data_IF_960774040572
#
_entry.id   IF_960774040572
#
_cell.length_a   1.000
_cell.length_b   1.000
_cell.length_c   1.000
_cell.angle_alpha   90.00
_cell.angle_beta   90.00
_cell.angle_gamma   90.00
#
_symmetry.space_group_name_H-M   'P 1'
#
loop_
_entity.id
_entity.type
_entity.pdbx_description
1 polymer ?
#
# COMPACT_ATOMS: atom_id res chain seq x y z
N UNK A 1 -8.09 52.80 9.98
CA UNK A 1 -6.76 51.59 10.77
C UNK A 1 -7.34 50.37 11.26
N UNK A 2 -6.76 50.10 10.86
CA UNK A 2 -5.24 49.36 10.61
C UNK A 2 -5.12 48.06 11.15
N UNK A 3 -5.19 46.63 10.16
CA UNK A 3 -4.49 45.96 10.06
C UNK A 3 -4.23 45.28 11.77
N UNK A 4 -4.28 43.88 12.10
CA UNK A 4 -3.55 42.84 12.60
C UNK A 4 -4.29 41.53 12.58
N UNK A 5 -3.91 40.66 12.01
CA UNK A 5 -2.54 39.78 11.80
C UNK A 5 -2.61 38.20 12.79
N UNK A 6 -3.73 37.44 11.82
CA UNK A 6 -3.00 35.67 11.95
C UNK A 6 -2.08 34.91 12.91
N UNK A 7 -3.56 34.31 13.46
CA UNK A 7 -2.75 32.80 13.71
C UNK A 7 -3.28 31.94 12.95
N UNK A 8 -2.67 31.41 12.32
CA UNK A 8 -3.06 30.07 11.57
C UNK A 8 -2.53 29.30 12.15
N UNK A 9 -3.12 28.51 12.60
CA UNK A 9 -2.94 26.67 13.45
C UNK A 9 -2.11 26.45 12.37
N UNK A 10 -1.00 25.80 12.72
CA UNK A 10 0.16 24.75 12.55
C UNK A 10 -0.39 23.67 11.60
N UNK A 11 -0.57 23.59 10.69
CA UNK A 11 -0.99 21.87 10.19
C UNK A 11 -0.28 21.18 10.55
N UNK A 12 -0.39 19.98 10.82
CA UNK A 12 0.05 19.04 11.91
C UNK A 12 0.61 18.24 10.66
N UNK A 13 2.10 18.25 10.59
CA UNK A 13 3.18 17.32 9.80
C UNK A 13 2.64 15.69 10.65
N UNK A 14 1.70 15.10 10.77
CA UNK A 14 1.28 13.60 10.89
C UNK A 14 1.72 12.77 9.74
N UNK A 15 2.86 12.45 9.18
CA UNK A 15 3.79 11.40 8.44
C UNK A 15 4.93 11.02 9.24
N UNK A 16 4.88 9.70 8.86
CA UNK A 16 6.09 9.11 9.44
C UNK A 16 7.14 9.70 8.42
N UNK A 17 8.63 9.41 9.22
CA UNK A 17 9.38 9.76 8.70
C UNK A 17 9.71 9.38 7.36
N UNK A 18 10.43 9.47 6.17
CA UNK A 18 10.97 8.47 5.19
C UNK A 18 11.73 7.25 6.05
N UNK A 19 12.33 7.54 6.76
CA UNK A 19 13.51 6.36 7.37
C UNK A 19 12.77 5.73 8.15
N UNK A 20 11.54 6.07 8.97
CA UNK A 20 10.80 5.13 9.65
C UNK A 20 9.90 3.96 8.69
N UNK A 21 9.39 4.76 7.60
CA UNK A 21 8.79 4.12 6.60
C UNK A 21 9.83 2.81 5.91
N UNK A 22 11.07 3.37 5.72
CA UNK A 22 12.09 2.09 5.31
C UNK A 22 12.61 1.17 6.21
N UNK A 23 12.71 1.54 7.41
CA UNK A 23 12.78 0.52 8.44
C UNK A 23 11.45 -0.40 8.52
N UNK A 24 10.35 -0.09 8.09
CA UNK A 24 8.97 -0.87 8.86
C UNK A 24 8.93 -1.65 7.23
N UNK A 25 9.56 -1.21 5.94
CA UNK A 25 8.89 -1.74 4.76
C UNK A 25 10.38 -2.93 4.60
N UNK A 26 11.23 -2.95 5.12
CA UNK A 26 11.92 -3.98 5.34
C UNK A 26 11.70 -5.20 5.76
N UNK A 27 10.98 -4.66 6.98
CA UNK A 27 10.04 -6.41 7.38
C UNK A 27 8.88 -6.37 6.87
N UNK A 28 8.03 -5.73 6.67
CA UNK A 28 7.04 -5.84 5.48
C UNK A 28 6.90 -6.51 4.38
N UNK A 29 7.74 -6.33 3.68
CA UNK A 29 8.14 -6.94 2.52
C UNK A 29 8.70 -8.40 2.24
N UNK A 30 9.54 -8.78 3.26
CA UNK A 30 9.58 -10.20 4.03
C UNK A 30 7.80 -11.07 4.44
N UNK A 31 7.62 -10.10 5.12
CA UNK A 31 6.14 -10.93 6.01
C UNK A 31 5.11 -11.28 4.93
N UNK A 32 5.05 -10.23 3.64
CA UNK A 32 3.76 -10.39 2.62
C UNK A 32 4.47 -11.53 1.54
N UNK A 33 3.20 -12.78 1.59
CA UNK A 33 4.07 -13.85 0.71
C UNK A 33 3.35 -13.40 -0.56
N UNK A 34 4.07 -12.91 -1.52
CA UNK A 34 3.66 -12.43 -2.79
C UNK A 34 3.87 -13.69 -4.25
N UNK A 35 5.02 -14.28 -4.12
CA UNK A 35 5.84 -15.28 -5.31
C UNK A 35 4.69 -16.27 -5.39
N UNK A 36 4.58 -17.06 -6.55
CA UNK A 36 4.07 -18.03 -6.92
C UNK A 36 4.87 -19.24 -6.72
N UNK A 37 5.02 -19.60 -5.46
CA UNK A 37 5.86 -20.76 -4.80
C UNK A 37 5.11 -21.61 -4.45
N UNK A 38 4.89 -22.97 -3.68
CA UNK A 38 4.47 -24.10 -3.07
C UNK A 38 4.33 -23.26 -1.49
N UNK A 39 5.58 -22.51 -1.28
CA UNK A 39 5.93 -22.44 0.45
C UNK A 39 5.44 -20.54 0.55
N UNK A 40 5.08 -19.86 -0.50
CA UNK A 40 4.68 -18.65 -0.29
C UNK A 40 3.07 -19.14 -0.64
N UNK A 41 2.52 -19.90 -0.98
CA UNK A 41 1.49 -20.73 -1.38
C UNK A 41 0.86 -21.10 -0.01
N UNK A 42 1.44 -21.61 0.66
CA UNK A 42 1.39 -22.52 1.88
C UNK A 42 1.55 -21.20 3.46
N UNK A 43 2.36 -20.33 3.40
CA UNK A 43 2.04 -18.89 4.17
C UNK A 43 0.90 -17.75 3.72
N UNK A 44 0.53 -17.80 2.75
CA UNK A 44 -0.84 -17.35 2.25
C UNK A 44 -2.13 -17.84 3.10
N UNK A 45 -1.89 -19.24 3.12
CA UNK A 45 -2.75 -20.01 3.44
C UNK A 45 -3.11 -19.97 4.93
N UNK A 46 -1.64 -20.05 5.34
CA UNK A 46 -1.96 -19.18 7.01
C UNK A 46 -2.27 -18.29 7.83
N UNK A 47 -1.79 -17.30 6.70
CA UNK A 47 -2.17 -15.98 6.90
C UNK A 47 -3.35 -15.32 6.98
N UNK A 48 -4.13 -16.07 5.63
CA UNK A 48 -5.26 -16.17 5.37
C UNK A 48 -6.42 -16.42 6.50
N UNK A 49 -5.60 -17.60 6.91
CA UNK A 49 -6.61 -18.11 8.37
C UNK A 49 -6.74 -17.45 9.84
N UNK A 50 -5.36 -16.29 9.73
CA UNK A 50 -5.20 -15.33 10.67
C UNK A 50 -5.77 -14.16 10.16
N UNK A 51 -6.48 -13.84 9.46
CA UNK A 51 -7.64 -12.64 8.34
C UNK A 51 -8.92 -13.33 9.01
N UNK A 52 -9.26 -14.55 8.88
CA UNK A 52 -10.65 -15.13 8.92
C UNK A 52 -10.97 -15.56 10.00
N UNK A 53 -11.21 -14.67 11.00
CA UNK A 53 -11.38 -15.06 12.58
C UNK A 53 -12.84 -15.77 12.51
N UNK A 54 -13.86 -15.21 11.53
CA UNK A 54 -15.01 -15.83 11.84
C UNK A 54 -14.91 -17.64 11.06
N UNK A 55 -13.75 -17.44 10.72
CA UNK A 55 -13.97 -18.86 9.22
C UNK A 55 -15.04 -19.10 8.18
N UNK A 56 -15.51 -18.26 7.64
CA UNK A 56 -16.54 -18.01 7.03
C UNK A 56 -15.64 -18.36 5.69
N UNK A 57 -14.51 -18.55 5.11
CA UNK A 57 -13.60 -18.60 3.97
C UNK A 57 -13.25 -17.89 2.93
N UNK A 58 -13.91 -16.83 3.53
CA UNK A 58 -13.99 -14.88 2.95
C UNK A 58 -13.88 -14.06 3.62
N UNK A 59 -13.13 -12.81 3.21
CA UNK A 59 -12.69 -11.96 4.04
C UNK A 59 -13.81 -10.87 4.09
N UNK A 60 -14.07 -10.12 4.73
CA UNK A 60 -14.94 -8.87 5.13
C UNK A 60 -13.70 -7.62 4.79
N UNK A 61 -14.20 -6.46 4.70
CA UNK A 61 -13.35 -5.40 4.71
C UNK A 61 -12.74 -5.00 5.99
N UNK A 62 -13.45 -5.34 6.98
CA UNK A 62 -13.20 -5.22 8.22
C UNK A 62 -11.75 -6.44 8.83
N UNK A 63 -12.37 -7.54 8.46
CA UNK A 63 -11.70 -8.76 8.87
C UNK A 63 -10.18 -8.49 8.05
N UNK A 64 -10.16 -7.99 6.52
CA UNK A 64 -9.00 -7.69 5.86
C UNK A 64 -8.01 -6.27 6.81
N UNK A 65 -8.97 -5.13 6.86
CA UNK A 65 -8.53 -4.17 8.15
C UNK A 65 -7.61 -4.44 9.31
N UNK A 66 -8.44 -5.57 10.02
CA UNK A 66 -8.10 -5.61 11.15
C UNK A 66 -6.88 -6.39 10.91
N UNK A 67 -6.60 -7.46 9.85
CA UNK A 67 -5.32 -8.38 10.10
C UNK A 67 -4.02 -7.36 9.08
N UNK A 68 -4.28 -6.46 8.61
CA UNK A 68 -3.35 -5.72 8.24
C UNK A 68 -2.99 -4.80 9.24
N UNK A 69 -3.36 -4.15 10.45
CA UNK A 69 -3.28 -3.48 11.58
C UNK A 69 -2.83 -4.84 12.66
N UNK A 70 -3.28 -5.74 12.62
CA UNK A 70 -3.02 -6.14 14.27
C UNK A 70 -1.71 -7.36 13.72
N UNK A 71 -1.98 -8.16 12.48
CA UNK A 71 -1.46 -9.72 12.06
C UNK A 71 0.51 -8.69 11.41
N UNK A 72 -0.63 -8.18 10.46
CA UNK A 72 0.95 -7.64 9.53
C UNK A 72 1.15 -6.28 10.00
N UNK A 73 0.63 -5.81 11.09
CA UNK A 73 1.39 -4.09 11.33
C UNK A 73 1.77 -3.11 10.78
N UNK A 74 0.73 -2.98 9.52
CA UNK A 74 0.89 -2.14 8.32
C UNK A 74 0.65 -0.59 8.84
N UNK A 75 0.31 -0.55 9.75
CA UNK A 75 0.33 0.65 10.76
C UNK A 75 1.67 1.41 11.05
N UNK A 76 2.34 0.40 11.18
CA UNK A 76 4.15 0.71 11.11
C UNK A 76 4.62 1.63 10.16
N UNK A 77 4.22 1.33 9.03
CA UNK A 77 4.43 1.83 7.31
C UNK A 77 3.79 3.08 7.14
N UNK A 78 2.25 2.81 7.52
CA UNK A 78 1.65 4.64 7.21
C UNK A 78 0.33 4.67 8.36
N UNK A 79 0.31 6.21 8.62
CA UNK A 79 -1.29 6.40 9.17
C UNK A 79 -2.20 6.31 8.53
N UNK A 80 -1.96 6.32 7.17
CA UNK A 80 -3.51 5.83 6.73
C UNK A 80 -3.78 4.69 5.57
N UNK A 81 -3.07 3.65 6.79
CA UNK A 81 -3.66 2.50 6.40
C UNK A 81 -5.36 2.03 6.19
N UNK A 82 -6.30 2.96 6.22
CA UNK A 82 -7.47 2.57 6.06
C UNK A 82 -7.82 2.48 4.40
N UNK A 83 -7.19 4.04 4.01
CA UNK A 83 -7.15 4.47 2.56
C UNK A 83 -6.81 3.51 1.63
N UNK A 84 -5.64 2.35 2.06
CA UNK A 84 -4.74 1.85 0.84
C UNK A 84 -4.97 0.67 1.46
N UNK A 85 -5.76 -0.09 2.45
CA UNK A 85 -6.49 -0.90 2.41
C UNK A 85 -8.46 -0.90 1.66
N UNK A 86 -8.71 0.22 1.89
CA UNK A 86 -9.42 0.04 1.10
C UNK A 86 -9.36 0.23 -0.45
N UNK A 87 -8.46 0.65 -0.74
CA UNK A 87 -7.53 0.43 -2.49
C UNK A 87 -7.62 -0.55 -2.82
N UNK A 88 -6.89 -1.37 -2.20
CA UNK A 88 -6.52 -2.77 -2.19
C UNK A 88 -7.44 -3.60 -2.59
N UNK A 89 -8.43 -3.62 -1.20
CA UNK A 89 -9.79 -4.32 -1.33
C UNK A 89 -10.48 -3.82 -2.48
N UNK A 90 -11.05 -2.71 -3.37
CA UNK A 90 -11.73 -2.81 -3.70
C UNK A 90 -11.21 -3.46 -5.33
N UNK A 91 -9.78 -2.96 -5.66
CA UNK A 91 -8.82 -3.13 -6.61
C UNK A 91 -8.71 -5.36 -7.02
N UNK A 92 -9.06 -5.60 -5.86
CA UNK A 92 -8.64 -7.41 -5.53
C UNK A 92 -9.29 -7.86 -6.18
N UNK A 93 -10.90 -7.30 -5.93
CA UNK A 93 -12.14 -7.74 -6.35
C UNK A 93 -12.40 -7.58 -7.75
N UNK A 94 -12.30 -6.27 -8.35
CA UNK A 94 -12.62 -5.51 -9.25
C UNK A 94 -11.48 -6.95 -10.23
N UNK A 95 -10.38 -6.75 -9.87
CA UNK A 95 -9.08 -7.85 -11.02
C UNK A 95 -9.71 -9.30 -10.68
N UNK A 96 -10.41 -10.06 -9.38
CA UNK A 96 -10.61 -11.13 -9.28
C UNK A 96 -11.98 -11.53 -10.45
N UNK A 97 -13.06 -11.07 -9.95
CA UNK A 97 -14.41 -10.64 -10.83
C UNK A 97 -14.08 -10.86 -12.37
N UNK A 98 -12.88 -10.22 -12.84
CA UNK A 98 -12.40 -10.09 -13.97
C UNK A 98 -12.27 -11.12 -14.88
N UNK A 99 -11.19 -12.08 -13.88
CA UNK A 99 -10.23 -13.16 -14.29
C UNK A 99 -11.51 -14.53 -14.58
N UNK A 100 -12.03 -14.70 -13.24
CA UNK A 100 -12.97 -15.80 -13.24
C UNK A 100 -14.23 -15.67 -13.46
N UNK A 101 -15.07 -14.39 -13.86
CA UNK A 101 -16.14 -14.28 -13.95
C UNK A 101 -16.64 -14.57 -12.37
N UNK A 102 -16.37 -14.80 -11.62
CA UNK A 102 -16.74 -15.79 -10.03
C UNK A 102 -16.18 -14.39 -9.22
N UNK A 103 -16.74 -14.55 -8.23
CA UNK A 103 -16.03 -13.69 -7.37
C UNK A 103 -17.34 -12.70 -6.62
N UNK A 104 -17.11 -12.38 -5.25
CA UNK A 104 -18.46 -11.89 -4.38
C UNK A 104 -17.99 -9.90 -4.88
N UNK A 105 -18.79 -9.28 -4.58
CA UNK A 105 -18.72 -7.89 -4.72
C UNK A 105 -18.39 -7.29 -3.54
N UNK A 106 -18.23 -7.74 -2.10
CA UNK A 106 -18.33 -7.72 -0.81
C UNK A 106 -17.65 -8.35 0.13
N UNK A 107 -16.83 -9.20 -0.93
CA UNK A 107 -15.79 -9.78 -0.29
C UNK A 107 -14.53 -10.52 -0.76
N UNK A 108 -13.30 -10.56 0.02
CA UNK A 108 -12.07 -10.98 -0.45
C UNK A 108 -12.56 -12.48 -0.88
N UNK A 109 -12.23 -13.15 -1.46
CA UNK A 109 -11.90 -14.63 -1.19
C UNK A 109 -10.05 -14.96 -1.66
N UNK A 110 -9.68 -16.50 -1.32
CA UNK A 110 -8.43 -16.82 -1.02
C UNK A 110 -7.59 -16.27 -2.59
N UNK A 111 -8.24 -16.51 -3.67
CA UNK A 111 -7.32 -16.04 -4.68
C UNK A 111 -7.34 -14.73 -4.94
N UNK A 112 -7.91 -13.69 -4.84
CA UNK A 112 -8.37 -12.45 -4.75
C UNK A 112 -7.26 -11.91 -3.32
N UNK A 113 -6.99 -12.48 -2.22
CA UNK A 113 -6.32 -12.19 -1.31
C UNK A 113 -5.03 -11.98 -1.50
N UNK A 114 -4.52 -13.11 -2.91
CA UNK A 114 -3.43 -13.00 -3.32
C UNK A 114 -2.70 -11.56 -3.86
N UNK A 115 -4.25 -11.14 -4.53
CA UNK A 115 -4.19 -9.87 -5.39
C UNK A 115 -3.90 -8.54 -4.69
N UNK A 116 -4.74 -8.38 -3.51
CA UNK A 116 -4.68 -7.51 -2.38
C UNK A 116 -3.47 -7.86 -2.02
N UNK A 117 -2.83 -8.74 -1.57
CA UNK A 117 -1.48 -8.38 -0.61
C UNK A 117 0.09 -7.87 -2.23
N UNK A 118 -0.37 -8.28 -3.17
CA UNK A 118 0.02 -8.22 -4.50
C UNK A 118 0.15 -6.34 -4.64
N UNK A 119 -1.18 -5.87 -4.51
CA UNK A 119 -1.45 -4.45 -4.78
C UNK A 119 -0.74 -3.76 -3.11
N UNK A 120 -0.98 -4.30 -1.99
CA UNK A 120 -0.51 -3.46 -0.79
C UNK A 120 1.03 -3.58 -0.88
N UNK A 121 2.32 -4.06 -1.45
CA UNK A 121 2.82 -4.64 -1.58
C UNK A 121 3.80 -3.37 -2.48
N UNK A 122 3.29 -3.52 -4.02
CA UNK A 122 2.71 -2.76 -4.86
C UNK A 122 3.48 -1.34 -4.33
N UNK A 123 2.22 -0.63 -3.82
CA UNK A 123 1.71 0.36 -2.89
C UNK A 123 2.84 1.33 -2.19
N UNK A 124 3.25 0.17 -1.14
CA UNK A 124 4.46 0.60 0.03
C UNK A 124 5.53 0.67 -0.78
N UNK A 125 6.31 -0.27 -1.87
CA UNK A 125 7.23 0.08 -2.56
C UNK A 125 7.68 0.99 -3.32
N UNK A 126 6.30 1.60 -3.99
CA UNK A 126 5.79 2.61 -4.45
C UNK A 126 5.78 4.29 -3.66
N UNK A 127 5.55 4.05 -2.51
CA UNK A 127 5.53 5.28 -1.34
C UNK A 127 6.84 5.27 -0.93
N UNK A 128 7.88 4.18 -0.70
CA UNK A 128 9.70 4.17 -0.56
C UNK A 128 9.86 4.75 -1.83
N UNK A 129 9.73 4.07 -2.95
CA UNK A 129 10.30 4.92 -4.62
C UNK A 129 10.20 6.37 -4.17
N UNK A 130 8.68 6.74 -4.18
CA UNK A 130 8.46 8.28 -4.01
C UNK A 130 9.10 9.00 -2.95
N UNK A 131 9.32 8.51 -1.80
CA UNK A 131 10.05 9.35 -0.76
C UNK A 131 11.64 9.15 -1.44
N UNK A 132 12.26 8.49 -2.29
CA UNK A 132 13.59 8.81 -2.74
C UNK A 132 13.73 9.98 -3.66
N UNK A 133 12.66 10.51 -4.03
CA UNK A 133 12.20 11.27 -5.27
C UNK A 133 12.22 12.87 -5.03
N UNK A 134 10.75 12.91 -3.78
CA UNK A 134 10.13 13.73 -3.12
C UNK A 134 11.53 14.71 -2.17
N UNK A 135 12.48 15.42 -2.69
CA UNK A 135 13.42 16.45 -1.97
C UNK A 135 12.59 17.40 -1.11
N UNK A 136 11.66 17.29 -1.15
CA UNK A 136 10.87 18.69 -0.69
C UNK A 136 10.08 18.24 0.30
N UNK A 137 9.95 16.93 0.82
CA UNK A 137 9.17 16.28 1.81
C UNK A 137 7.61 16.63 1.64
N UNK A 138 6.81 16.87 0.82
CA UNK A 138 5.54 17.38 0.74
C UNK A 138 4.50 16.40 0.07
N UNK A 139 5.00 14.80 -0.15
CA UNK A 139 4.32 13.83 -0.69
C UNK A 139 3.85 14.22 -2.42
N UNK A 140 4.44 14.96 -2.40
CA UNK A 140 3.85 15.17 -4.12
C UNK A 140 5.32 15.28 -4.82
N UNK A 141 5.41 15.01 -6.18
CA UNK A 141 6.39 15.06 -7.04
C UNK A 141 6.03 16.57 -8.00
N UNK A 142 7.03 17.35 -7.66
CA UNK A 142 7.32 18.39 -8.82
C UNK A 142 7.79 18.26 -10.03
N UNK A 143 7.60 18.62 -11.64
CA UNK A 143 8.02 18.57 -12.28
C UNK A 143 9.60 18.41 -12.36
N UNK A 144 10.44 19.20 -11.55
CA UNK A 144 12.08 18.71 -11.55
C UNK A 144 12.66 18.46 -10.68
N UNK A 145 11.42 17.46 -9.74
CA UNK A 145 11.51 16.02 -8.65
C UNK A 145 11.76 14.71 -10.07
N UNK A 146 10.15 15.23 -11.00
CA UNK A 146 10.22 14.13 -11.83
C UNK A 146 11.39 13.95 -12.82
N UNK A 147 11.66 14.92 -13.22
CA UNK A 147 12.93 15.33 -14.19
C UNK A 147 14.34 14.57 -13.48
N UNK A 148 14.01 14.85 -12.31
CA UNK A 148 15.93 13.77 -12.05
C UNK A 148 15.23 12.48 -11.35
N UNK A 149 13.88 12.19 -11.19
CA UNK A 149 13.37 11.11 -10.60
C UNK A 149 13.80 9.86 -12.28
N UNK A 150 13.38 10.25 -13.08
CA UNK A 150 13.59 9.72 -15.08
C UNK A 150 14.42 8.43 -14.75
N UNK A 151 16.12 8.64 -14.31
CA UNK A 151 17.17 7.90 -14.62
C UNK A 151 16.58 6.69 -13.02
N UNK A 152 16.64 7.01 -11.90
CA UNK A 152 15.76 6.19 -11.23
C UNK A 152 14.02 4.94 -11.61
N UNK A 153 13.50 5.80 -12.19
CA UNK A 153 12.50 5.61 -12.99
C UNK A 153 12.84 4.47 -14.00
N UNK A 154 13.23 4.14 -14.64
CA UNK A 154 13.49 3.62 -15.61
C UNK A 154 14.03 2.50 -15.31
N UNK A 155 15.43 2.31 -14.28
CA UNK A 155 15.70 1.21 -13.61
C UNK A 155 14.90 0.72 -12.89
N UNK A 156 13.92 0.98 -12.18
CA UNK A 156 12.68 0.43 -11.99
C UNK A 156 11.63 -0.44 -12.78
N UNK A 157 11.76 -0.25 -14.65
CA UNK A 157 10.97 -0.66 -15.79
C UNK A 157 10.20 0.49 -15.52
N UNK A 158 10.02 1.51 -15.73
CA UNK A 158 9.34 2.86 -16.56
C UNK A 158 9.82 2.99 -17.41
N UNK A 159 8.73 2.69 -18.44
CA UNK A 159 9.55 3.80 -20.13
C UNK A 159 8.81 4.81 -19.92
N UNK A 160 9.85 6.04 -20.05
CA UNK A 160 9.40 7.51 -20.01
C UNK A 160 9.93 7.75 -21.40
N UNK A 161 9.07 8.00 -22.20
CA UNK A 161 9.30 8.68 -23.41
C UNK A 161 9.23 10.55 -23.43
N UNK A 162 8.81 10.92 -22.79
CA UNK A 162 8.92 12.32 -22.68
C UNK A 162 8.55 12.57 -21.05
N UNK A 163 9.64 13.47 -20.38
CA UNK A 163 9.66 13.91 -19.30
C UNK A 163 8.95 15.22 -18.87
N UNK A 164 8.86 15.97 -19.70
CA UNK A 164 8.23 17.70 -20.34
C UNK A 164 7.29 18.01 -20.33
#
# INVERSE_FOLDING_TARGET
MGFCGSKSSTSSKEGKSSQDRKVAWERIRQVIPREKTPEAKQRRIDLFKKFDKNNSGKLSYDEVYEGCLNVLKLDEFTTRLRDITKRAFNRAKDMGNKVANKGSEDFVEFMEFRLFLCYVYDYFDLMVMFDKIDTSGNMLIDEKEFKKAVPKLEKWGAKIDDPS
#
